data_IF_937204984489
#
_entry.id   IF_937204984489
#
_cell.length_a   1.000
_cell.length_b   1.000
_cell.length_c   1.000
_cell.angle_alpha   90.00
_cell.angle_beta   90.00
_cell.angle_gamma   90.00
#
_symmetry.space_group_name_H-M   'P 1'
#
loop_
_entity.id
_entity.type
_entity.pdbx_description
1 polymer ?
#
# COMPACT_ATOMS: atom_id res chain seq x y z
N UNK A 1 5.97 16.38 1.69
CA UNK A 1 5.63 15.27 0.71
C UNK A 1 3.77 15.76 0.47
N UNK A 2 3.73 15.65 -0.92
CA UNK A 2 2.36 16.17 -1.39
C UNK A 2 1.53 14.77 -1.27
N UNK A 3 0.12 14.96 -0.82
CA UNK A 3 -0.21 13.74 -0.80
C UNK A 3 -1.30 13.50 -1.60
N UNK A 4 -1.05 14.26 -2.91
CA UNK A 4 -1.55 13.82 -4.31
C UNK A 4 -0.36 13.05 -4.55
N UNK A 5 0.80 13.01 -4.31
CA UNK A 5 1.76 11.84 -4.97
C UNK A 5 1.86 10.75 -5.04
N UNK A 6 1.72 10.29 -6.12
CA UNK A 6 2.21 8.79 -5.98
C UNK A 6 3.30 8.06 -5.47
N UNK A 7 3.22 7.03 -4.91
CA UNK A 7 4.75 6.50 -3.71
C UNK A 7 4.91 5.00 -4.37
N UNK A 8 5.70 4.34 -4.55
CA UNK A 8 5.57 2.79 -4.43
C UNK A 8 5.74 2.34 -3.18
N UNK A 9 5.04 1.53 -2.41
CA UNK A 9 4.51 1.00 -1.49
C UNK A 9 5.46 0.68 -0.38
N UNK A 10 6.70 0.12 -1.16
CA UNK A 10 7.86 -0.25 -0.36
C UNK A 10 8.91 1.06 0.49
N UNK A 11 8.22 1.76 -0.37
CA UNK A 11 9.09 3.39 0.29
C UNK A 11 8.81 3.59 1.29
N UNK A 12 6.87 3.24 1.72
CA UNK A 12 6.35 4.09 2.92
C UNK A 12 7.00 2.98 4.29
N UNK A 13 6.93 4.03 5.57
CA UNK A 13 7.53 3.79 6.53
C UNK A 13 6.44 2.61 7.50
N UNK A 14 6.96 2.14 8.13
CA UNK A 14 6.21 1.10 8.69
C UNK A 14 4.81 1.76 9.87
N UNK A 15 3.83 1.41 9.85
CA UNK A 15 2.74 1.54 10.04
C UNK A 15 1.75 2.89 9.18
N UNK A 16 2.31 3.41 8.20
CA UNK A 16 1.70 4.00 7.10
C UNK A 16 0.37 3.66 7.10
N UNK A 17 -0.62 4.11 7.02
CA UNK A 17 -1.90 3.30 6.06
C UNK A 17 -1.88 4.43 5.07
N UNK A 18 -2.46 3.73 3.74
CA UNK A 18 -2.14 4.09 2.21
C UNK A 18 -3.18 3.56 1.35
N UNK A 19 -3.81 4.92 0.27
CA UNK A 19 -5.10 4.44 -0.11
C UNK A 19 -4.09 3.91 -1.51
N UNK A 20 -4.62 2.77 -2.06
CA UNK A 20 -3.81 1.56 -3.30
C UNK A 20 -4.33 2.98 -4.71
N UNK A 21 -3.95 3.53 -5.64
CA UNK A 21 -3.55 4.10 -6.65
C UNK A 21 -4.15 3.24 -7.82
N UNK A 22 -2.88 2.62 -7.99
CA UNK A 22 -2.62 2.01 -9.23
C UNK A 22 -1.37 1.02 -9.20
N UNK A 23 -1.59 -0.42 -9.96
CA UNK A 23 -1.50 -1.57 -9.43
C UNK A 23 -0.56 -2.00 -10.81
N UNK A 24 0.80 -2.25 -11.21
CA UNK A 24 1.04 -2.51 -12.46
C UNK A 24 1.74 -3.88 -12.23
N UNK A 25 1.92 -4.29 -13.50
CA UNK A 25 2.60 -5.49 -13.50
C UNK A 25 2.22 -6.70 -14.39
N UNK A 26 2.53 -7.59 -14.72
CA UNK A 26 1.35 -8.86 -15.44
C UNK A 26 0.10 -8.96 -15.14
N UNK A 27 -0.64 -9.00 -16.66
CA UNK A 27 -2.55 -8.91 -15.68
C UNK A 27 -2.64 -10.24 -14.61
N UNK A 28 -1.85 -11.23 -14.64
CA UNK A 28 -2.38 -12.38 -13.88
C UNK A 28 -2.24 -12.09 -12.45
N UNK A 29 -0.64 -11.19 -11.81
CA UNK A 29 0.01 -10.69 -10.85
C UNK A 29 -1.16 -9.21 -10.25
N UNK A 30 -2.34 -8.11 -11.40
CA UNK A 30 -3.13 -7.45 -11.00
C UNK A 30 -4.07 -8.41 -10.62
N UNK A 31 -4.66 -9.16 -11.62
CA UNK A 31 -6.00 -10.16 -10.69
C UNK A 31 -5.70 -10.56 -9.43
N UNK A 32 -4.47 -11.31 -9.22
CA UNK A 32 -4.15 -11.86 -7.85
C UNK A 32 -4.23 -10.93 -6.96
N UNK A 33 -3.59 -10.13 -6.88
CA UNK A 33 -3.89 -8.73 -6.09
C UNK A 33 -4.72 -8.17 -5.59
N UNK A 34 -6.00 -8.13 -6.95
CA UNK A 34 -7.24 -7.65 -6.54
C UNK A 34 -8.43 -9.04 -5.81
N UNK A 35 -7.59 -10.27 -6.28
CA UNK A 35 -8.49 -11.21 -5.41
C UNK A 35 -8.42 -10.99 -3.77
N UNK A 36 -6.55 -10.66 -3.59
CA UNK A 36 -6.56 -10.50 -2.07
C UNK A 36 -7.08 -8.99 -1.66
N UNK A 37 -7.77 -8.36 -2.13
CA UNK A 37 -8.09 -6.88 -2.11
C UNK A 37 -6.93 -5.52 -2.08
N UNK A 38 -5.84 -6.23 -3.00
CA UNK A 38 -5.20 -5.00 -3.29
C UNK A 38 -5.51 -4.99 -4.77
N UNK A 39 -6.33 -3.73 -4.84
CA UNK A 39 -6.28 -3.00 -6.40
C UNK A 39 -6.93 -1.27 -5.88
N UNK A 40 -7.39 -0.67 -6.97
CA UNK A 40 -7.46 0.00 -6.77
C UNK A 40 -8.75 1.02 -5.63
N UNK A 41 -8.59 2.11 -5.21
CA UNK A 41 -9.36 2.24 -4.35
C UNK A 41 -9.47 1.64 -3.01
N UNK A 42 -8.81 0.30 -3.00
CA UNK A 42 -8.20 -0.20 -1.44
C UNK A 42 -7.44 0.24 -0.70
N UNK A 43 -7.52 0.34 0.64
CA UNK A 43 -7.07 1.09 1.77
C UNK A 43 -6.18 -0.49 2.33
N UNK A 44 -4.76 0.43 2.80
CA UNK A 44 -3.95 -0.88 3.46
C UNK A 44 -3.05 -0.39 4.37
N UNK A 45 -2.84 -1.02 5.16
CA UNK A 45 -1.43 -0.74 5.97
C UNK A 45 -0.17 -0.98 5.98
N UNK A 46 1.07 -0.27 5.97
CA UNK A 46 1.96 -0.67 5.78
C UNK A 46 2.78 -1.59 7.51
N UNK A 47 3.05 -2.83 7.13
CA UNK A 47 3.49 -3.07 8.68
C UNK A 47 4.63 -3.03 8.78
N UNK A 48 5.55 -3.82 7.79
CA UNK A 48 6.83 -3.67 7.71
C UNK A 48 7.09 -3.20 5.79
N UNK A 49 8.32 -2.35 5.90
CA UNK A 49 8.54 -2.18 4.68
C UNK A 49 10.00 -3.09 4.86
N UNK A 50 10.72 -2.95 3.45
CA UNK A 50 11.81 -3.89 3.26
C UNK A 50 11.78 -5.34 2.59
N UNK A 51 12.76 -6.20 2.76
CA UNK A 51 12.45 -7.43 2.41
C UNK A 51 11.90 -8.79 3.48
N UNK A 52 10.85 -8.99 3.39
CA UNK A 52 9.70 -8.91 2.28
C UNK A 52 9.11 -7.98 3.34
N UNK A 53 8.43 -7.30 2.40
CA UNK A 53 7.69 -5.89 2.52
C UNK A 53 5.74 -6.73 2.61
N UNK A 54 5.36 -5.89 4.64
CA UNK A 54 4.22 -6.87 4.96
C UNK A 54 3.13 -5.81 5.05
N UNK A 55 2.15 -6.25 4.57
CA UNK A 55 1.32 -5.04 4.41
C UNK A 55 -0.63 -6.10 4.96
N UNK A 56 -0.96 -4.79 5.47
CA UNK A 56 -2.39 -5.08 6.13
C UNK A 56 -3.28 -5.06 5.62
N UNK A 57 -4.16 -6.26 4.70
CA UNK A 57 -5.20 -4.91 3.81
C UNK A 57 -6.50 -6.20 4.43
N UNK A 58 -7.37 -5.70 4.79
CA UNK A 58 -8.38 -5.90 5.91
C UNK A 58 -8.28 -6.51 6.61
N UNK A 59 -8.47 -8.03 6.54
CA UNK A 59 -8.42 -9.06 7.47
C UNK A 59 -7.27 -9.95 7.28
N UNK A 60 -6.38 -9.78 6.44
CA UNK A 60 -5.36 -10.45 5.79
C UNK A 60 -3.82 -9.93 5.90
N UNK A 61 -3.18 -10.71 5.87
CA UNK A 61 -1.40 -10.08 5.68
C UNK A 61 -1.05 -10.51 4.70
N UNK A 62 -0.63 -9.43 3.89
CA UNK A 62 0.33 -10.12 2.47
C UNK A 62 2.02 -9.34 2.47
N UNK A 63 2.62 -10.66 2.45
CA UNK A 63 4.03 -10.75 2.30
C UNK A 63 4.75 -10.40 0.97
N UNK A 64 4.69 -9.67 0.36
CA UNK A 64 5.39 -9.43 -1.08
C UNK A 64 6.78 -9.17 -0.89
N UNK A 65 7.27 -9.73 -2.17
CA UNK A 65 8.81 -9.49 -2.62
C UNK A 65 8.86 -7.80 -2.45
N UNK A 66 9.96 -6.86 -2.39
CA UNK A 66 10.44 -5.67 -2.89
C UNK A 66 9.86 -5.44 -4.05
N UNK A 67 10.46 -6.00 -5.18
CA UNK A 67 10.30 -5.89 -6.45
C UNK A 67 8.83 -6.45 -7.16
N UNK A 68 8.04 -6.73 -6.42
CA UNK A 68 6.44 -6.58 -6.93
C UNK A 68 5.66 -5.61 -5.72
N UNK A 69 6.28 -5.44 -4.61
CA UNK A 69 5.76 -4.16 -3.73
C UNK A 69 6.30 -2.96 -4.58
N UNK A 70 7.08 -2.62 -5.38
CA UNK A 70 7.48 -1.83 -6.15
C UNK A 70 6.49 -0.90 -7.18
N UNK A 71 5.70 -2.46 -7.56
CA UNK A 71 4.52 -1.99 -8.78
C UNK A 71 3.17 -1.53 -7.79
N UNK A 72 3.20 -1.23 -7.14
CA UNK A 72 1.89 -0.62 -5.78
C UNK A 72 1.87 0.33 -5.96
N UNK A 73 1.39 1.35 -6.53
CA UNK A 73 1.68 3.11 -6.50
C UNK A 73 0.63 3.22 -5.22
N UNK A 74 0.83 3.81 -4.46
CA UNK A 74 -0.21 4.40 -2.75
C UNK A 74 -0.25 5.59 -3.28
N UNK A 75 -1.10 6.09 -2.76
CA UNK A 75 -0.95 7.33 -1.96
C UNK A 75 -1.40 7.45 -0.31
N UNK A 76 -0.28 8.11 0.58
CA UNK A 76 -0.69 7.70 2.07
C UNK A 76 -1.27 8.46 2.09
N UNK A 77 -2.11 7.94 3.28
CA UNK A 77 -2.84 9.02 4.13
C UNK A 77 -2.77 8.96 5.34
N UNK A 78 -2.82 10.82 5.10
CA UNK A 78 -2.54 11.78 6.09
C UNK A 78 -3.74 12.38 6.73
N UNK A 79 -3.28 11.57 8.11
CA UNK A 79 -4.34 11.53 9.50
C UNK A 79 -4.18 12.76 9.99
N UNK A 80 -5.20 13.50 9.82
CA UNK A 80 -4.92 15.18 10.48
C UNK A 80 -5.48 14.98 11.87
N UNK A 81 -4.59 15.02 12.91
CA UNK A 81 -5.51 15.22 14.34
C UNK A 81 -5.62 16.58 14.59
N UNK A 82 -7.04 17.17 15.73
CA UNK A 82 -6.92 18.19 15.68
C UNK A 82 -7.50 17.99 16.71
N UNK A 83 -6.00 18.52 18.05
CA UNK A 83 -6.56 18.34 19.55
C UNK A 83 -8.07 19.55 19.90
N UNK A 84 -8.80 18.51 20.28
CA UNK A 84 -9.64 19.61 20.77
C UNK A 84 -9.13 20.28 21.96
N UNK A 85 -9.08 21.70 21.97
CA UNK A 85 -8.58 22.37 22.94
C UNK A 85 -9.77 23.06 23.35
#
# INVERSE_FOLDING_TARGET
MNPQELHPIETLSSGVWADVAEVHGETSWVSRLAELGVRAGSRLQVLQPGSPCLLQVGGSRLSLRPELAMQILVRPVILTYESPS
#
